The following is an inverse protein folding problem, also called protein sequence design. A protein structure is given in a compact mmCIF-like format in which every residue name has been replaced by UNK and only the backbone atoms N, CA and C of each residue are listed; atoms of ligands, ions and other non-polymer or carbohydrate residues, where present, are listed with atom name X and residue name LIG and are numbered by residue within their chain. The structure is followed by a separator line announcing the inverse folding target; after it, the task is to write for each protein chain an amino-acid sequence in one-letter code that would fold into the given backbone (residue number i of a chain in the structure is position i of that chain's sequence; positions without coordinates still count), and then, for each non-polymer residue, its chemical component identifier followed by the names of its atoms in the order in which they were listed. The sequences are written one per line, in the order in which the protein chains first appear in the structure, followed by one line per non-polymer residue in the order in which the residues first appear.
data_IF_808970316207
#
_entry.id   IF_808970316207
#
_cell.length_a   1.000
_cell.length_b   1.000
_cell.length_c   1.000
_cell.angle_alpha   90.00
_cell.angle_beta   90.00
_cell.angle_gamma   90.00
#
_symmetry.space_group_name_H-M   'P 1'
#
loop_
_entity.id
_entity.type
_entity.pdbx_description
1 polymer ?
#
# COMPACT_ATOMS: atom_id res chain seq x y z
N UNK A 1 -52.99 -4.96 -3.13
CA UNK A 1 -51.77 -5.20 -2.42
C UNK A 1 -52.15 -5.13 -1.11
N UNK A 2 -51.26 -6.11 -0.44
CA UNK A 2 -51.53 -5.70 1.17
C UNK A 2 -50.69 -4.93 1.41
N UNK A 3 -51.29 -3.90 2.45
CA UNK A 3 -50.91 -2.54 3.73
C UNK A 3 -49.99 -3.31 4.25
N UNK A 4 -48.65 -3.40 4.05
CA UNK A 4 -47.64 -3.83 5.53
C UNK A 4 -48.00 -2.99 6.88
N UNK A 5 -48.38 -4.00 7.58
CA UNK A 5 -48.87 -3.39 8.90
C UNK A 5 -47.18 -2.62 9.49
N UNK A 6 -47.65 -1.45 10.14
CA UNK A 6 -46.97 -0.68 11.08
C UNK A 6 -45.78 -1.38 11.90
N UNK A 7 -46.14 -2.74 12.83
CA UNK A 7 -45.26 -3.31 13.34
C UNK A 7 -44.04 -4.13 12.56
N UNK A 8 -44.38 -4.49 10.81
CA UNK A 8 -43.64 -5.25 10.02
C UNK A 8 -42.83 -4.16 9.62
N UNK A 9 -42.66 -3.16 9.29
CA UNK A 9 -41.97 -1.81 9.34
C UNK A 9 -41.08 -1.46 10.48
N UNK A 10 -41.40 -1.40 11.48
CA UNK A 10 -40.76 -1.43 13.01
C UNK A 10 -40.00 -2.51 13.24
N UNK A 11 -40.41 -3.65 13.09
CA UNK A 11 -38.97 -4.90 13.15
C UNK A 11 -38.03 -4.42 11.93
N UNK A 12 -38.17 -4.34 10.59
CA UNK A 12 -37.57 -3.83 9.81
C UNK A 12 -36.07 -3.00 9.93
N UNK A 13 -36.40 -1.95 10.93
CA UNK A 13 -35.65 -1.09 10.97
C UNK A 13 -34.60 -1.20 11.59
N UNK A 14 -34.08 -2.04 12.34
CA UNK A 14 -32.65 -2.64 13.09
C UNK A 14 -32.18 -3.44 12.13
N UNK A 15 -32.38 -4.45 11.25
CA UNK A 15 -32.16 -5.13 10.18
C UNK A 15 -31.48 -4.55 9.09
N UNK A 16 -32.10 -2.87 8.37
CA UNK A 16 -31.48 -2.12 7.75
C UNK A 16 -30.04 -1.16 8.36
N UNK A 17 -30.41 -0.85 9.78
CA UNK A 17 -29.42 -0.13 10.69
C UNK A 17 -28.18 -0.96 10.15
N UNK A 18 -28.26 -2.17 10.97
CA UNK A 18 -27.17 -3.28 10.71
C UNK A 18 -26.77 -3.39 8.98
N UNK A 19 -27.25 -3.65 8.04
CA UNK A 19 -27.05 -3.94 6.53
C UNK A 19 -26.29 -2.61 6.37
N UNK A 20 -26.93 -1.13 6.51
CA UNK A 20 -26.36 0.16 6.01
C UNK A 20 -25.24 0.30 7.12
N UNK A 21 -24.72 -0.16 8.12
CA UNK A 21 -23.57 0.07 8.39
C UNK A 21 -22.28 -1.38 8.06
N UNK A 22 -22.72 -2.28 7.67
CA UNK A 22 -22.31 -3.16 6.90
C UNK A 22 -21.27 -2.53 5.56
N UNK A 23 -22.17 -2.17 5.16
CA UNK A 23 -22.34 -1.76 3.65
C UNK A 23 -21.74 -0.37 3.53
N UNK A 24 -21.43 0.40 4.59
CA UNK A 24 -21.04 1.66 4.96
C UNK A 24 -18.89 1.67 5.20
N UNK A 25 -18.98 0.19 5.86
CA UNK A 25 -17.83 -0.53 6.38
C UNK A 25 -16.76 -0.76 5.04
N UNK A 26 -17.96 -1.23 4.51
CA UNK A 26 -16.86 -2.10 2.93
C UNK A 26 -17.02 -1.35 2.26
N UNK A 27 -17.47 -0.09 1.91
CA UNK A 27 -17.19 0.96 1.12
C UNK A 27 -15.99 1.35 1.13
N UNK A 28 -16.07 2.40 2.68
CA UNK A 28 -14.53 2.63 3.59
C UNK A 28 -13.53 1.74 3.51
N UNK A 29 -13.62 0.73 3.40
CA UNK A 29 -12.27 -0.36 3.18
C UNK A 29 -12.04 -0.46 1.54
N UNK A 30 -13.00 0.03 0.62
CA UNK A 30 -12.47 -0.30 -0.71
C UNK A 30 -11.89 1.34 -1.09
N UNK A 31 -11.96 2.43 -0.64
CA UNK A 31 -12.15 3.52 -0.23
C UNK A 31 -10.39 3.53 0.10
N UNK A 32 -9.95 3.04 1.11
CA UNK A 32 -8.71 3.14 1.79
C UNK A 32 -7.81 2.35 1.31
N UNK A 33 -8.05 1.25 0.39
CA UNK A 33 -7.29 0.57 -0.13
C UNK A 33 -6.74 1.21 -1.45
N UNK A 34 -7.81 1.92 -2.23
CA UNK A 34 -7.45 2.57 -3.20
C UNK A 34 -6.66 3.99 -3.25
N UNK A 35 -6.79 4.73 -2.20
CA UNK A 35 -6.27 5.94 -1.87
C UNK A 35 -4.54 5.48 -0.89
N UNK A 36 -5.16 4.30 -0.51
CA UNK A 36 -3.11 3.75 -0.30
C UNK A 36 -2.15 3.29 -1.41
N UNK A 37 -2.82 2.67 -2.62
CA UNK A 37 -2.45 2.21 -3.39
C UNK A 37 -1.74 3.44 -4.62
N UNK A 38 -2.95 4.94 -4.70
CA UNK A 38 -2.92 5.99 -5.34
C UNK A 38 -1.76 6.29 -4.52
N UNK A 39 -1.24 6.55 -3.34
CA UNK A 39 -0.23 7.37 -2.50
C UNK A 39 1.38 6.80 -2.68
N UNK A 40 1.15 5.18 -2.61
CA UNK A 40 2.15 4.63 -3.26
C UNK A 40 2.99 5.04 -4.34
N UNK A 41 1.33 5.12 -5.44
CA UNK A 41 2.00 4.92 -6.87
C UNK A 41 2.75 6.35 -7.05
N UNK A 42 2.39 7.35 -6.84
CA UNK A 42 2.64 9.07 -6.40
C UNK A 42 4.18 8.93 -6.15
N UNK A 43 4.46 8.48 -5.15
CA UNK A 43 6.29 8.18 -4.30
C UNK A 43 7.27 7.26 -5.13
N UNK A 44 6.54 6.20 -6.13
CA UNK A 44 6.83 5.90 -7.50
C UNK A 44 7.35 6.68 -8.62
N UNK A 45 6.00 7.41 -8.92
CA UNK A 45 6.07 8.32 -10.33
C UNK A 45 7.10 9.00 -9.82
N UNK A 46 7.54 9.81 -8.33
CA UNK A 46 7.91 10.99 -8.40
C UNK A 46 9.63 10.28 -8.59
N UNK A 47 9.91 8.87 -7.63
CA UNK A 47 11.26 8.64 -7.79
C UNK A 47 11.83 8.27 -9.49
N UNK A 48 10.98 7.78 -9.95
CA UNK A 48 10.99 7.66 -11.35
C UNK A 48 11.48 9.07 -11.75
N UNK A 49 10.61 9.97 -12.13
CA UNK A 49 11.15 11.11 -12.70
C UNK A 49 12.35 11.84 -12.22
N UNK A 50 12.66 11.94 -11.06
CA UNK A 50 14.16 11.85 -10.61
C UNK A 50 15.05 11.36 -10.86
N UNK A 51 15.07 9.93 -11.08
CA UNK A 51 16.23 9.12 -11.44
C UNK A 51 16.29 9.26 -12.72
N UNK A 52 14.98 9.67 -13.62
CA UNK A 52 15.22 9.67 -15.29
C UNK A 52 16.21 11.07 -15.69
N UNK A 53 15.54 11.75 -14.45
CA UNK A 53 16.42 13.16 -14.76
C UNK A 53 17.50 13.36 -14.00
N UNK A 54 18.25 12.59 -13.73
CA UNK A 54 19.24 11.94 -13.15
C UNK A 54 20.19 11.59 -14.62
N UNK A 55 20.13 10.39 -14.82
CA UNK A 55 20.57 9.77 -15.86
C UNK A 55 20.26 10.59 -17.31
N UNK A 56 19.07 11.36 -17.32
CA UNK A 56 19.77 12.42 -18.86
C UNK A 56 20.49 13.41 -18.99
N UNK A 57 20.90 13.92 -17.26
CA UNK A 57 21.55 15.14 -17.14
C UNK A 57 22.82 14.83 -17.16
N UNK A 58 23.29 13.12 -17.56
CA UNK A 58 24.73 12.64 -17.39
C UNK A 58 24.88 12.84 -19.17
N UNK A 59 26.74 12.82 -19.24
CA UNK A 59 27.21 12.58 -20.42
C UNK A 59 27.18 11.44 -21.40
N UNK A 60 26.71 11.37 -22.56
CA UNK A 60 26.87 10.26 -23.27
C UNK A 60 28.12 9.18 -23.08
N UNK A 61 29.04 9.52 -22.71
CA UNK A 61 30.50 9.24 -22.56
C UNK A 61 30.61 9.15 -21.54
N UNK A 62 29.86 8.80 -20.40
CA UNK A 62 30.31 8.40 -18.71
C UNK A 62 30.94 7.59 -18.64
N UNK A 63 32.24 7.76 -17.75
CA UNK A 63 33.00 6.65 -17.51
C UNK A 63 32.61 5.88 -16.19
N UNK A 64 33.27 4.83 -15.84
CA UNK A 64 33.40 4.10 -14.60
C UNK A 64 33.19 4.26 -13.54
N UNK A 65 33.94 5.50 -13.21
CA UNK A 65 34.51 6.33 -11.64
C UNK A 65 33.34 6.95 -11.78
N UNK A 66 32.24 7.23 -12.98
CA UNK A 66 31.18 8.54 -12.37
C UNK A 66 29.80 7.34 -12.03
N UNK A 67 30.00 5.87 -12.27
CA UNK A 67 29.06 5.06 -12.18
C UNK A 67 28.54 5.10 -10.44
N UNK A 68 29.74 4.50 -9.98
CA UNK A 68 29.35 4.53 -8.16
C UNK A 68 28.85 5.54 -7.88
N UNK A 69 28.97 6.92 -8.56
CA UNK A 69 28.36 7.99 -7.92
C UNK A 69 26.96 8.16 -8.44
N UNK A 70 26.85 7.95 -9.56
CA UNK A 70 25.32 7.62 -9.76
C UNK A 70 24.10 6.45 -9.21
N UNK A 71 24.63 5.80 -8.75
CA UNK A 71 23.94 4.70 -8.48
C UNK A 71 24.34 5.12 -6.75
N UNK A 72 24.80 5.87 -6.59
CA UNK A 72 24.61 6.25 -4.84
C UNK A 72 23.26 7.34 -5.06
N UNK A 73 23.42 8.11 -6.10
CA UNK A 73 22.28 9.32 -6.05
C UNK A 73 21.06 8.74 -6.57
N UNK A 74 20.60 7.22 -7.30
CA UNK A 74 19.40 6.70 -7.65
C UNK A 74 19.03 5.95 -6.30
N UNK A 75 19.89 5.57 -5.45
CA UNK A 75 20.25 4.66 -4.49
C UNK A 75 19.34 5.57 -3.33
N UNK A 76 19.84 7.00 -2.86
CA UNK A 76 19.08 7.87 -2.44
C UNK A 76 17.75 8.28 -2.37
N UNK A 77 17.25 8.50 -3.86
CA UNK A 77 16.15 8.27 -4.52
C UNK A 77 14.91 7.21 -4.55
N UNK A 78 15.42 6.01 -4.48
CA UNK A 78 15.18 4.72 -3.96
C UNK A 78 14.72 4.42 -2.79
N UNK A 79 15.23 4.39 -1.68
CA UNK A 79 15.17 4.46 -0.42
C UNK A 79 14.69 5.23 0.41
N UNK A 80 14.93 6.25 -0.15
CA UNK A 80 13.85 7.80 0.52
C UNK A 80 12.10 7.51 -0.39
N UNK A 81 12.04 6.99 -1.41
CA UNK A 81 10.34 6.69 -1.64
C UNK A 81 10.62 5.80 -1.17
N UNK A 82 11.12 4.46 -0.73
CA UNK A 82 10.37 3.56 -0.03
C UNK A 82 10.48 3.69 1.15
N UNK A 83 10.72 4.27 1.85
CA UNK A 83 10.85 4.65 3.29
C UNK A 83 9.73 5.79 3.54
N UNK A 84 9.32 6.54 2.49
CA UNK A 84 7.72 7.13 2.82
C UNK A 84 6.75 5.90 2.28
N UNK A 85 7.02 4.92 1.48
CA UNK A 85 6.01 4.33 1.07
C UNK A 85 5.53 3.10 2.26
N UNK A 86 6.95 2.71 2.91
CA UNK A 86 7.11 1.92 4.38
C UNK A 86 5.84 2.89 5.90
N UNK A 87 6.15 3.66 5.60
CA UNK A 87 5.75 4.97 6.56
C UNK A 87 4.46 4.99 6.23
N UNK A 88 3.58 5.01 5.23
CA UNK A 88 2.27 5.56 4.62
C UNK A 88 1.62 4.09 4.61
N UNK A 89 2.53 3.11 3.88
CA UNK A 89 1.75 1.85 3.95
C UNK A 89 1.54 1.44 6.11
N UNK A 90 2.64 1.50 7.12
CA UNK A 90 2.16 1.13 8.42
C UNK A 90 0.96 2.02 8.69
N UNK A 91 0.78 3.07 8.60
CA UNK A 91 -0.85 4.14 8.68
C UNK A 91 -1.85 3.78 7.86
N UNK A 92 -1.87 3.32 6.86
CA UNK A 92 -2.85 2.19 6.19
C UNK A 92 -3.38 1.26 6.44
N UNK A 93 -2.64 0.74 7.48
CA UNK A 93 -2.86 -0.81 7.72
C UNK A 93 -3.24 -0.21 9.60
N UNK A 94 -2.76 0.33 10.25
CA UNK A 94 -3.17 0.63 11.28
C UNK A 94 -5.33 1.14 11.03
N UNK A 95 -5.09 2.11 10.05
CA UNK A 95 -7.16 2.89 9.44
C UNK A 95 -7.39 1.22 9.30
N UNK A 96 -7.14 0.27 8.52
CA UNK A 96 -7.84 -0.66 7.79
C UNK A 96 -8.12 -2.18 9.17
N UNK A 97 -6.90 -1.89 10.38
CA UNK A 97 -7.12 -2.60 11.08
C UNK A 97 -8.73 -2.48 12.18
N UNK A 98 -8.67 -0.84 12.66
CA UNK A 98 -9.71 -0.26 13.04
C UNK A 98 -10.93 -0.14 12.36
N UNK A 99 -10.94 -0.12 10.88
CA UNK A 99 -12.15 -0.67 10.16
C UNK A 99 -12.25 -1.53 10.18
N UNK A 100 -11.58 -2.81 10.44
CA UNK A 100 -11.55 -4.22 10.86
C UNK A 100 -12.81 -4.58 11.72
N UNK A 101 -11.75 -4.07 12.85
CA UNK A 101 -12.67 -4.04 14.86
C UNK A 101 -14.15 -3.12 14.24
N UNK A 102 -14.40 -2.27 13.70
CA UNK A 102 -15.86 -1.69 13.48
C UNK A 102 -16.46 -2.18 12.64
N UNK A 103 -16.12 -3.29 11.89
CA UNK A 103 -17.09 -3.89 11.03
C UNK A 103 -17.76 -5.10 11.22
N UNK A 104 -17.94 -5.15 13.36
CA UNK A 104 -18.82 -5.55 13.94
C UNK A 104 -19.35 -5.07 14.70
N UNK A 105 -18.51 -4.16 15.97
CA UNK A 105 -18.67 -2.90 16.66
C UNK A 105 -20.01 -2.08 16.47
N UNK A 106 -19.72 -1.47 15.42
CA UNK A 106 -20.36 -0.48 14.89
C UNK A 106 -22.21 -0.93 13.79
N UNK A 107 -22.20 -1.97 13.60
CA UNK A 107 -23.73 -2.57 13.33
C UNK A 107 -24.30 -3.25 14.62
N UNK A 108 -23.49 -3.41 15.58
CA UNK A 108 -24.28 -4.32 16.43
C UNK A 108 -24.55 -2.97 17.23
N UNK A 109 -23.71 -1.70 17.56
CA UNK A 109 -24.00 -0.32 18.10
C UNK A 109 -25.66 0.41 17.34
N UNK A 110 -25.60 -0.31 16.23
CA UNK A 110 -26.56 0.71 15.39
C UNK A 110 -28.41 -0.50 15.72
N UNK A 111 -28.25 -1.36 16.05
CA UNK A 111 -29.20 -2.20 16.84
C UNK A 111 -29.37 -2.07 18.48
N UNK A 112 -28.97 -1.25 18.85
CA UNK A 112 -28.75 -1.16 20.17
C UNK A 112 -28.00 -1.79 21.18
N UNK A 113 -27.47 -2.44 20.51
CA UNK A 113 -25.95 -3.07 21.42
C UNK A 113 -24.93 -2.99 21.72
N UNK A 114 -24.50 -2.25 22.70
CA UNK A 114 -23.04 -1.71 23.19
C UNK A 114 -22.38 -2.56 23.11
N UNK A 115 -21.47 -2.57 22.81
CA UNK A 115 -20.53 -3.91 23.01
C UNK A 115 -19.23 -3.59 23.59
N UNK A 116 -18.80 -1.91 23.93
CA UNK A 116 -18.16 -1.15 24.09
C UNK A 116 -17.85 -1.44 25.66
N UNK A 117 -18.41 -2.75 26.53
CA UNK A 117 -18.15 -2.83 28.34
C UNK A 117 -17.83 -4.24 27.84
N UNK A 118 -17.80 -4.61 26.82
CA UNK A 118 -17.28 -6.60 26.84
C UNK A 118 -16.75 -7.36 26.66
N UNK A 119 -15.83 -6.55 25.39
CA UNK A 119 -14.42 -7.21 24.57
C UNK A 119 -13.43 -6.40 24.30
N UNK A 120 -12.29 -7.25 24.96
CA UNK A 120 -10.83 -6.98 24.97
C UNK A 120 -10.85 -6.28 24.07
N UNK A 121 -9.30 -5.31 24.00
CA UNK A 121 -8.73 -4.75 22.88
C UNK A 121 -8.24 -5.87 21.89
N UNK A 122 -8.06 -5.87 20.51
CA UNK A 122 -7.18 -6.49 19.95
C UNK A 122 -5.69 -6.54 20.26
N UNK A 123 -4.97 -7.27 20.16
CA UNK A 123 -3.85 -7.52 20.16
C UNK A 123 -2.95 -6.40 19.08
N UNK A 124 -2.52 -5.69 19.70
CA UNK A 124 -1.66 -4.83 18.33
C UNK A 124 -0.53 -5.06 18.27
N UNK A 125 0.08 -6.29 19.00
CA UNK A 125 1.32 -6.99 18.58
C UNK A 125 1.58 -7.95 17.29
N UNK A 126 0.14 -8.07 16.60
CA UNK A 126 0.28 -8.33 15.28
C UNK A 126 0.33 -7.67 14.15
N UNK A 127 -0.43 -6.33 14.42
CA UNK A 127 -0.43 -5.23 13.76
C UNK A 127 0.84 -4.71 13.42
N UNK A 128 1.88 -4.48 14.46
CA UNK A 128 2.67 -4.01 14.06
C UNK A 128 3.82 -4.86 13.72
N UNK A 129 3.83 -5.92 13.97
CA UNK A 129 4.70 -7.55 13.13
C UNK A 129 3.88 -7.39 11.54
N UNK A 130 3.04 -7.01 11.32
CA UNK A 130 2.69 -7.21 9.63
C UNK A 130 3.14 -6.07 8.82
N UNK A 131 3.20 -4.67 9.98
CA UNK A 131 3.86 -3.60 9.17
C UNK A 131 4.87 -3.39 9.64
N UNK A 132 6.05 -4.05 10.39
CA UNK A 132 7.35 -4.30 9.67
C UNK A 132 7.88 -5.03 8.59
N UNK A 133 7.04 -6.31 8.57
CA UNK A 133 6.94 -7.15 7.18
C UNK A 133 6.54 -6.36 6.15
N UNK A 134 5.39 -6.15 5.60
CA UNK A 134 5.15 -5.22 4.54
C UNK A 134 6.18 -4.40 4.28
N UNK A 135 6.29 -3.36 5.23
CA UNK A 135 7.44 -1.93 4.74
C UNK A 135 8.79 -2.43 4.61
N UNK A 136 9.45 -3.64 5.36
CA UNK A 136 10.19 -5.17 4.91
C UNK A 136 10.17 -5.22 3.22
N UNK A 137 9.38 -5.31 2.58
CA UNK A 137 9.32 -6.10 1.16
C UNK A 137 8.72 -4.41 0.26
N UNK A 138 8.37 -3.64 0.75
CA UNK A 138 8.27 -2.44 0.49
C UNK A 138 10.26 -2.00 -0.18
N UNK A 139 10.71 -1.86 1.17
CA UNK A 139 12.10 -1.69 0.69
C UNK A 139 12.99 -2.67 0.10
N UNK A 140 12.63 -4.56 -0.11
CA UNK A 140 13.36 -5.37 -1.62
C UNK A 140 13.02 -4.57 -2.39
N UNK A 141 11.53 -4.11 -2.83
CA UNK A 141 11.26 -3.28 -4.65
C UNK A 141 11.93 -2.86 -4.73
N UNK A 142 12.26 -1.76 -3.62
CA UNK A 142 13.74 -0.38 -4.18
C UNK A 142 14.81 -1.17 -4.59
N UNK A 143 15.53 -1.91 -3.88
CA UNK A 143 16.62 -2.74 -4.26
C UNK A 143 16.72 -3.43 -4.79
N UNK A 144 15.65 -4.21 -5.25
CA UNK A 144 15.80 -5.26 -6.21
C UNK A 144 15.72 -4.18 -7.78
N UNK A 145 15.17 -2.95 -7.65
CA UNK A 145 15.17 -2.00 -8.78
C UNK A 145 16.66 -1.19 -8.88
N UNK A 146 17.22 -1.30 -7.82
CA UNK A 146 18.45 -0.49 -8.03
C UNK A 146 19.69 -1.27 -8.29
N UNK A 147 19.06 -2.82 -7.89
CA UNK A 147 20.38 -3.84 -8.66
C UNK A 147 19.94 -3.99 -10.13
N UNK A 148 18.51 -3.86 -10.28
CA UNK A 148 18.66 -3.79 -11.96
C UNK A 148 19.33 -2.58 -12.87
N UNK A 149 18.61 -1.32 -12.26
CA UNK A 149 19.72 -0.04 -13.10
C UNK A 149 21.07 -0.02 -13.01
N UNK A 150 21.59 -0.27 -11.60
CA UNK A 150 23.42 -1.02 -11.57
C UNK A 150 23.79 -1.90 -12.76
N UNK A 151 23.01 -2.87 -13.19
CA UNK A 151 23.60 -4.00 -14.22
C UNK A 151 22.82 -3.18 -15.56
N UNK A 152 22.08 -2.25 -15.80
CA UNK A 152 21.86 -1.67 -17.09
C UNK A 152 23.18 -0.43 -17.41
N UNK A 153 23.49 0.08 -16.50
CA UNK A 153 24.24 1.52 -16.15
C UNK A 153 25.75 1.06 -16.37
N UNK A 154 25.98 -0.70 -15.86
CA UNK A 154 26.98 -1.26 -16.12
C UNK A 154 27.22 -1.92 -17.19
N UNK A 155 26.31 -2.14 -17.64
CA UNK A 155 26.10 -2.76 -19.65
C UNK A 155 26.84 -1.24 -20.64
N UNK A 156 26.55 -0.32 -20.02
CA UNK A 156 26.84 1.49 -21.00
C UNK A 156 28.46 1.54 -20.46
N UNK A 157 28.87 1.41 -19.65
CA UNK A 157 30.53 1.59 -19.35
C UNK A 157 31.20 0.60 -20.00
N UNK A 158 30.38 -0.82 -20.14
CA UNK A 158 31.59 -1.53 -21.29
C UNK A 158 30.82 -1.48 -22.55
N UNK A 159 30.42 -0.91 -22.58
CA UNK A 159 29.94 -0.75 -24.49
C UNK A 159 28.92 -1.41 -25.17
N UNK A 160 28.38 -2.23 -24.04
CA UNK A 160 27.65 -2.98 -24.41
C UNK A 160 25.86 -2.53 -24.39
N UNK A 161 25.45 -1.82 -24.57
CA UNK A 161 24.31 -0.39 -24.19
C UNK A 161 24.58 0.72 -24.32
N UNK A 162 23.76 1.12 -25.24
CA UNK A 162 23.72 2.72 -25.29
C UNK A 162 22.97 3.33 -24.17
N UNK A 163 23.37 4.74 -23.38
CA UNK A 163 22.82 5.98 -22.69
C UNK A 163 21.34 5.70 -23.04
N UNK A 164 20.73 6.05 -24.09
CA UNK A 164 19.36 6.06 -24.38
C UNK A 164 18.79 4.33 -24.05
N UNK A 165 19.48 3.16 -24.90
CA UNK A 165 18.69 2.13 -24.26
C UNK A 165 18.90 1.53 -22.61
N UNK A 166 20.07 1.94 -22.33
CA UNK A 166 19.76 1.81 -20.55
C UNK A 166 18.63 2.97 -19.81
N UNK A 167 18.51 4.12 -20.24
CA UNK A 167 17.40 5.02 -19.59
C UNK A 167 16.13 4.12 -20.11
N UNK A 168 15.74 3.73 -21.43
CA UNK A 168 14.46 2.78 -21.86
C UNK A 168 14.35 1.97 -21.21
N UNK A 169 15.19 1.20 -20.86
CA UNK A 169 14.75 -0.12 -19.25
C UNK A 169 14.84 -0.24 -18.05
N UNK A 170 15.69 1.57 -17.97
CA UNK A 170 15.09 2.31 -16.43
C UNK A 170 13.89 2.67 -16.49
N UNK A 171 13.16 3.24 -17.28
CA UNK A 171 11.79 4.12 -17.67
C UNK A 171 11.06 2.76 -17.89
N UNK A 172 10.79 1.48 -18.11
CA UNK A 172 9.90 0.38 -17.96
C UNK A 172 10.04 -0.28 -17.00
N UNK A 173 11.52 -0.58 -15.85
CA UNK A 173 11.37 -1.04 -14.80
C UNK A 173 10.76 -0.57 -13.61
N UNK A 174 10.94 1.21 -14.03
CA UNK A 174 10.31 2.16 -12.49
C UNK A 174 9.04 2.32 -13.12
N UNK A 175 8.64 2.01 -14.21
CA UNK A 175 7.07 2.25 -15.27
C UNK A 175 6.07 1.12 -15.01
N UNK A 176 6.27 0.23 -14.48
CA UNK A 176 5.46 -1.14 -14.66
C UNK A 176 6.12 -2.44 -13.65
N UNK A 177 7.16 -2.86 -13.34
CA UNK A 177 7.82 -3.54 -12.67
C UNK A 177 7.19 -3.39 -10.82
N UNK A 178 8.29 -2.17 -10.89
CA UNK A 178 8.18 -1.62 -9.43
C UNK A 178 7.09 -1.33 -8.75
N UNK A 179 6.23 -0.21 -9.69
CA UNK A 179 4.72 0.07 -9.24
C UNK A 179 3.52 -0.86 -8.82
N UNK A 180 3.94 -2.27 -9.95
CA UNK A 180 2.91 -3.34 -9.81
C UNK A 180 3.24 -4.00 -8.56
N UNK A 181 4.23 -4.28 -8.41
CA UNK A 181 4.94 -5.18 -7.47
C UNK A 181 4.84 -4.13 -5.51
N UNK A 182 5.04 -3.44 -5.41
CA UNK A 182 4.72 -2.18 -4.55
C UNK A 182 3.06 -2.07 -4.42
N UNK A 183 2.22 -2.21 -5.14
CA UNK A 183 0.66 -1.83 -5.09
C UNK A 183 0.74 -3.31 -4.87
N UNK A 184 0.90 -4.37 -5.31
CA UNK A 184 -0.03 -5.73 -5.05
C UNK A 184 0.70 -5.87 -3.51
N UNK A 185 1.40 -5.70 -3.04
CA UNK A 185 1.80 -5.95 -1.34
C UNK A 185 0.92 -5.04 -0.40
N UNK A 186 0.71 -3.80 -1.25
CA UNK A 186 0.35 -2.66 -0.19
C UNK A 186 -1.70 -3.22 -0.27
N UNK A 187 -1.75 -3.61 -1.44
CA UNK A 187 -3.53 -4.43 -1.34
C UNK A 187 -3.51 -5.63 -0.38
N UNK A 188 -2.31 -6.62 -0.56
CA UNK A 188 -2.68 -7.95 0.11
C UNK A 188 -2.58 -7.37 1.63
N UNK A 189 -1.47 -6.54 2.03
CA UNK A 189 -1.38 -6.63 3.58
C UNK A 189 -1.78 -5.83 4.18
N UNK A 190 -3.21 -4.87 3.50
CA UNK A 190 -3.73 -3.94 4.19
C UNK A 190 -5.16 -4.53 3.81
N UNK A 191 -5.53 -5.64 2.75
CA UNK A 191 -6.70 -6.25 3.38
C UNK A 191 -6.78 -7.48 4.39
N UNK A 192 -5.98 -7.76 4.59
CA UNK A 192 -5.33 -8.56 5.35
C UNK A 192 -5.72 -8.59 6.77
N UNK A 193 -4.91 -6.67 7.03
CA UNK A 193 -5.47 -6.30 8.20
C UNK A 193 -6.33 -6.38 8.58
N UNK A 194 -7.53 -6.09 7.61
CA UNK A 194 -8.87 -5.85 7.67
C UNK A 194 -9.14 -7.01 8.11
N UNK A 195 -9.00 -7.70 7.52
CA UNK A 195 -9.63 -9.36 7.82
C UNK A 195 -9.66 -9.92 8.75
N UNK A 196 -8.24 -9.59 9.16
CA UNK A 196 -7.71 -10.17 10.50
C UNK A 196 -8.28 -9.81 11.63
N UNK A 197 -8.04 -8.32 11.83
CA UNK A 197 -8.99 -7.84 12.87
C UNK A 197 -10.77 -7.83 13.18
N UNK A 198 -11.30 -7.77 11.68
CA UNK A 198 -12.93 -8.50 11.47
C UNK A 198 -12.54 -10.00 12.36
N UNK A 199 -12.11 -10.86 12.26
CA UNK A 199 -12.13 -11.90 12.21
C UNK A 199 -11.51 -12.16 13.84
N UNK A 200 -10.99 -11.28 14.51
CA UNK A 200 -10.25 -11.72 16.15
C UNK A 200 -11.31 -11.19 16.86
N UNK A 201 -12.54 -9.75 16.00
CA UNK A 201 -13.34 -9.77 16.84
C UNK A 201 -14.66 -10.17 17.00
N UNK A 202 -14.78 -10.99 16.05
CA UNK A 202 -15.68 -11.92 15.57
C UNK A 202 -16.08 -13.19 16.15
N UNK A 203 -14.06 -13.63 16.94
CA UNK A 203 -14.51 -14.85 18.19
C UNK A 203 -14.15 -14.25 19.63
N UNK A 204 -14.22 -13.02 19.47
CA UNK A 204 -14.79 -12.65 20.72
C UNK A 204 -16.20 -12.52 21.52
#
# INVERSE_FOLDING_TARGET
MPKRTKQARQDERPARAFEEAISRHLQERARLLLSAQTQVLQLLVSARAKIIETLTGQPSDFQQWQLSRLLGQINDVLDGAMGQAGALFALRMSDAWTLGEGLIDQPLAAIGHSIEMVLPQLDVGVLKQMQAFGSLRLKDVGREASGKIGQQLGMVTIGGLTQFEAIKEVQKLLGNDSPRRATAIVTTEVSRAFALASNERLAQ
#
